data_IF_875389889096
#
_entry.id   IF_875389889096
#
_cell.length_a   1.000
_cell.length_b   1.000
_cell.length_c   1.000
_cell.angle_alpha   90.00
_cell.angle_beta   90.00
_cell.angle_gamma   90.00
#
_symmetry.space_group_name_H-M   'P 1'
#
loop_
_entity.id
_entity.type
_entity.pdbx_description
1 polymer ?
#
# COMPACT_ATOMS: atom_id res chain seq x y z
N UNK A 1 -64.09 -9.27 -3.86
CA UNK A 1 -63.13 -10.49 -3.39
C UNK A 1 -61.99 -10.35 -4.32
N UNK A 2 -61.03 -9.81 -3.82
CA UNK A 2 -59.95 -9.96 -4.30
C UNK A 2 -59.25 -9.36 -6.02
N UNK A 3 -58.52 -8.37 -6.01
CA UNK A 3 -57.17 -7.96 -6.86
C UNK A 3 -56.36 -8.92 -6.84
N UNK A 4 -55.64 -9.25 -8.13
CA UNK A 4 -54.24 -9.83 -7.78
C UNK A 4 -53.29 -9.06 -8.48
N UNK A 5 -52.47 -8.71 -7.98
CA UNK A 5 -51.02 -7.92 -8.64
C UNK A 5 -49.93 -8.83 -8.61
N UNK A 6 -50.09 -9.21 -9.86
CA UNK A 6 -48.31 -9.96 -9.60
C UNK A 6 -47.60 -9.02 -9.56
N UNK A 7 -46.17 -9.37 -8.29
CA UNK A 7 -45.33 -9.21 -8.46
C UNK A 7 -44.24 -9.32 -9.33
N UNK A 8 -43.66 -8.38 -9.65
CA UNK A 8 -42.44 -7.54 -10.35
C UNK A 8 -41.60 -7.00 -9.90
N UNK A 9 -40.76 -8.50 -9.05
CA UNK A 9 -39.71 -8.29 -8.32
C UNK A 9 -38.52 -9.19 -8.63
N UNK A 10 -37.86 -9.14 -10.06
CA UNK A 10 -36.70 -9.82 -10.12
C UNK A 10 -35.59 -9.07 -10.74
N UNK A 11 -35.68 -7.28 -10.67
CA UNK A 11 -34.61 -7.14 -11.92
C UNK A 11 -33.83 -5.69 -10.93
N UNK A 12 -33.70 -6.04 -9.75
CA UNK A 12 -32.94 -5.03 -9.33
C UNK A 12 -31.38 -5.47 -8.46
N UNK A 13 -31.61 -6.36 -8.13
CA UNK A 13 -30.47 -7.43 -7.23
C UNK A 13 -29.14 -7.42 -7.99
N UNK A 14 -29.27 -7.79 -9.15
CA UNK A 14 -28.05 -7.59 -10.01
C UNK A 14 -27.04 -6.36 -10.44
N UNK A 15 -27.97 -5.33 -10.60
CA UNK A 15 -27.34 -4.07 -11.35
C UNK A 15 -26.25 -3.34 -9.57
N UNK A 16 -26.53 -3.84 -8.47
CA UNK A 16 -26.12 -3.35 -7.08
C UNK A 16 -25.11 -3.89 -6.96
N UNK A 17 -24.66 -5.02 -7.27
CA UNK A 17 -23.79 -6.12 -7.18
C UNK A 17 -22.64 -5.76 -8.07
N UNK A 18 -23.16 -5.33 -8.96
CA UNK A 18 -21.91 -5.31 -10.12
C UNK A 18 -21.15 -3.94 -9.99
N UNK A 19 -21.89 -2.52 -9.44
CA UNK A 19 -20.91 -1.68 -9.13
C UNK A 19 -20.36 -1.53 -8.21
N UNK A 20 -20.48 -2.34 -7.17
CA UNK A 20 -19.73 -2.40 -6.06
C UNK A 20 -17.97 -3.18 -6.26
N UNK A 21 -18.00 -3.74 -7.55
CA UNK A 21 -17.00 -4.40 -8.04
C UNK A 21 -15.90 -3.18 -8.71
N UNK A 22 -16.57 -2.12 -9.19
CA UNK A 22 -15.63 -1.12 -9.74
C UNK A 22 -15.12 -0.17 -9.15
N UNK A 23 -15.01 -0.26 -7.72
CA UNK A 23 -14.34 0.72 -7.00
C UNK A 23 -13.06 0.00 -6.60
N UNK A 24 -12.89 -0.64 -6.63
CA UNK A 24 -11.45 -1.89 -5.79
C UNK A 24 -10.27 -1.78 -6.46
N UNK A 25 -9.99 -1.06 -7.17
CA UNK A 25 -8.46 -1.06 -8.12
C UNK A 25 -7.78 0.20 -7.85
N UNK A 26 -6.64 0.24 -7.98
CA UNK A 26 -5.64 1.33 -7.89
C UNK A 26 -6.45 2.85 -8.64
N UNK A 27 -6.52 3.87 -7.65
CA UNK A 27 -6.58 5.19 -7.70
C UNK A 27 -6.08 6.00 -9.39
N UNK A 28 -4.78 5.87 -9.11
CA UNK A 28 -3.95 6.12 -10.39
C UNK A 28 -3.62 5.06 -11.41
N UNK A 29 -2.94 5.69 -12.07
CA UNK A 29 -2.42 4.58 -13.73
C UNK A 29 -1.23 4.20 -13.13
N UNK A 30 -1.12 2.50 -12.81
CA UNK A 30 0.81 2.14 -13.17
C UNK A 30 0.61 2.19 -14.19
N UNK A 31 2.13 2.69 -14.48
CA UNK A 31 2.48 2.21 -16.16
C UNK A 31 2.73 0.94 -16.41
N UNK A 32 2.87 0.13 -17.23
CA UNK A 32 2.98 -1.22 -17.46
C UNK A 32 4.81 -1.00 -17.74
N UNK A 33 5.64 -1.80 -16.88
CA UNK A 33 7.00 -1.55 -17.13
C UNK A 33 6.92 -2.46 -18.68
N UNK A 34 8.10 -1.95 -19.48
CA UNK A 34 8.26 -2.66 -20.97
C UNK A 34 9.21 -3.96 -20.83
N UNK A 35 9.61 -4.92 -21.26
CA UNK A 35 10.52 -5.44 -21.24
C UNK A 35 11.75 -5.52 -20.83
N UNK A 36 12.19 -4.19 -21.36
CA UNK A 36 13.40 -3.40 -21.18
C UNK A 36 13.75 -3.24 -19.80
N UNK A 37 13.23 -2.37 -19.11
CA UNK A 37 12.60 -1.67 -17.85
C UNK A 37 12.37 -2.94 -16.81
N UNK A 38 11.71 -4.29 -17.33
CA UNK A 38 11.32 -5.77 -16.75
C UNK A 38 12.94 -5.81 -16.74
N UNK A 39 13.67 -6.14 -17.55
CA UNK A 39 15.01 -6.98 -17.43
C UNK A 39 15.80 -6.24 -16.44
N UNK A 40 16.15 -4.97 -16.74
CA UNK A 40 17.32 -4.04 -16.00
C UNK A 40 16.61 -3.79 -14.56
N UNK A 41 15.21 -4.19 -13.98
CA UNK A 41 14.87 -4.04 -12.86
C UNK A 41 14.82 -5.62 -12.25
N UNK A 42 15.00 -6.82 -13.15
CA UNK A 42 15.74 -8.13 -12.23
C UNK A 42 17.18 -8.09 -11.86
N UNK A 43 18.20 -7.52 -13.15
CA UNK A 43 19.54 -7.03 -12.86
C UNK A 43 19.70 -6.55 -11.58
N UNK A 44 18.84 -4.99 -11.16
CA UNK A 44 19.17 -4.31 -10.05
C UNK A 44 19.26 -5.35 -9.07
N UNK A 45 18.02 -5.70 -8.83
CA UNK A 45 17.42 -6.35 -7.41
C UNK A 45 18.02 -7.40 -7.35
N UNK A 46 18.68 -8.52 -8.42
CA UNK A 46 19.32 -9.30 -7.92
C UNK A 46 20.68 -8.78 -7.09
N UNK A 47 21.45 -7.55 -8.02
CA UNK A 47 22.59 -6.93 -7.29
C UNK A 47 22.51 -6.24 -5.99
N UNK A 48 20.98 -5.61 -5.97
CA UNK A 48 21.14 -5.22 -4.24
C UNK A 48 20.68 -6.73 -3.14
N UNK A 49 20.11 -7.57 -3.53
CA UNK A 49 19.78 -8.77 -2.96
C UNK A 49 21.28 -8.94 -2.35
N UNK A 50 22.33 -9.32 -3.41
CA UNK A 50 23.89 -9.97 -3.27
C UNK A 50 24.49 -8.56 -2.30
N UNK A 51 25.00 -7.22 -2.86
CA UNK A 51 25.22 -6.72 -2.27
C UNK A 51 24.74 -6.07 -0.38
N UNK A 52 23.36 -6.02 -0.36
CA UNK A 52 22.89 -5.70 1.16
C UNK A 52 23.39 -7.02 1.87
N UNK A 53 23.55 -8.30 1.60
CA UNK A 53 24.01 -9.43 2.30
C UNK A 53 25.17 -9.42 2.47
N UNK A 54 26.12 -8.31 1.75
CA UNK A 54 27.61 -8.13 2.33
C UNK A 54 27.74 -7.47 3.10
N UNK A 55 26.73 -6.16 3.22
CA UNK A 55 26.65 -5.05 3.71
C UNK A 55 26.11 -4.77 4.96
N UNK A 56 25.64 -5.91 5.70
CA UNK A 56 24.78 -5.88 6.85
C UNK A 56 25.51 -5.49 8.13
N UNK A 57 24.89 -4.94 8.55
CA UNK A 57 25.76 -4.28 9.98
C UNK A 57 26.30 -2.65 9.91
N UNK A 58 26.24 -1.85 8.96
CA UNK A 58 26.84 -0.68 8.78
C UNK A 58 25.63 0.38 8.77
N UNK A 59 24.82 0.74 10.05
CA UNK A 59 23.47 1.28 10.87
C UNK A 59 24.24 2.50 10.92
N UNK A 60 23.12 3.92 10.54
CA UNK A 60 23.51 5.16 11.20
C UNK A 60 23.52 5.18 12.63
N UNK A 61 24.38 6.41 13.27
CA UNK A 61 24.15 6.22 14.74
C UNK A 61 22.48 6.66 14.96
N UNK A 62 21.80 6.91 16.34
CA UNK A 62 20.39 7.56 16.55
C UNK A 62 20.58 8.89 15.68
N UNK A 63 21.76 9.60 16.21
CA UNK A 63 21.70 11.20 16.01
C UNK A 63 22.11 11.43 14.75
N UNK A 64 22.84 10.71 13.74
CA UNK A 64 23.12 10.64 12.14
C UNK A 64 21.80 10.52 11.71
N UNK A 65 20.76 9.66 12.53
CA UNK A 65 19.62 8.90 11.30
C UNK A 65 18.41 10.41 11.51
N UNK A 66 18.38 10.87 12.65
CA UNK A 66 17.70 11.98 13.18
C UNK A 66 18.43 12.82 12.16
N UNK A 67 19.08 13.13 11.63
CA UNK A 67 19.76 14.28 11.18
C UNK A 67 19.63 14.01 9.94
N UNK A 68 19.79 12.82 9.11
CA UNK A 68 19.47 12.49 7.63
C UNK A 68 17.62 12.75 7.27
N UNK A 69 17.04 12.34 8.08
CA UNK A 69 15.51 12.31 8.28
C UNK A 69 15.42 13.45 8.52
N UNK A 70 15.42 14.79 9.42
CA UNK A 70 14.95 15.47 9.05
C UNK A 70 15.53 17.23 8.08
N UNK A 71 16.47 16.29 7.35
CA UNK A 71 17.26 16.92 6.38
C UNK A 71 16.30 16.68 5.03
N UNK A 72 15.88 15.11 4.87
CA UNK A 72 15.24 14.73 3.75
C UNK A 72 13.78 15.30 4.06
N UNK A 73 12.85 15.01 5.11
CA UNK A 73 11.56 15.70 5.57
C UNK A 73 11.23 16.88 4.96
N UNK A 74 12.13 17.72 4.99
CA UNK A 74 12.46 19.30 4.88
C UNK A 74 12.18 19.68 3.28
N UNK A 75 12.94 19.02 2.83
CA UNK A 75 12.72 18.22 0.70
C UNK A 75 11.52 17.91 0.40
N UNK A 76 11.00 17.28 1.10
CA UNK A 76 10.01 15.56 0.65
C UNK A 76 8.41 16.24 1.32
N UNK A 77 8.59 16.71 2.47
CA UNK A 77 7.23 17.21 2.95
C UNK A 77 6.25 18.53 2.19
N UNK A 78 6.92 19.35 1.69
CA UNK A 78 6.36 20.28 1.18
C UNK A 78 5.90 19.79 -0.70
N UNK A 79 6.87 19.60 -0.78
CA UNK A 79 6.46 18.52 -2.23
C UNK A 79 5.15 17.81 -2.35
N UNK A 80 5.27 17.02 -1.22
CA UNK A 80 4.29 15.82 -0.99
C UNK A 80 2.74 16.55 -1.06
N UNK A 81 2.69 17.37 -0.26
CA UNK A 81 1.40 18.44 0.64
C UNK A 81 0.88 19.15 -1.19
N UNK A 82 2.28 19.64 -2.13
CA UNK A 82 1.80 20.36 -3.37
C UNK A 82 1.26 19.75 -4.26
N UNK A 83 2.03 18.32 -4.62
CA UNK A 83 1.37 17.17 -4.72
C UNK A 83 0.03 16.83 -4.67
N UNK A 84 -0.08 16.26 -3.70
CA UNK A 84 -1.38 16.02 -3.10
C UNK A 84 -2.83 16.78 -3.47
N UNK A 85 -2.46 18.22 -2.55
CA UNK A 85 -3.39 19.65 -3.77
C UNK A 85 -3.51 19.34 -5.36
N UNK A 86 -2.79 19.20 -5.76
CA UNK A 86 -2.42 19.25 -7.17
C UNK A 86 -3.83 18.04 -7.57
N UNK A 87 -3.23 16.71 -7.33
CA UNK A 87 -3.60 14.99 -7.70
C UNK A 87 -5.33 15.41 -6.87
N UNK A 88 -5.59 16.23 -5.84
CA UNK A 88 -6.75 15.78 -5.18
C UNK A 88 -7.46 17.21 -5.22
N UNK A 89 -7.79 18.09 -6.33
CA UNK A 89 -8.12 19.27 -6.41
C UNK A 89 -9.56 19.27 -6.53
N UNK A 90 -9.89 18.21 -6.89
CA UNK A 90 -11.59 17.53 -7.82
C UNK A 90 -12.07 16.86 -6.41
N UNK A 91 -11.43 16.14 -5.05
CA UNK A 91 -11.96 15.92 -4.37
C UNK A 91 -12.25 16.92 -2.76
N UNK A 92 -13.77 16.97 -3.16
CA UNK A 92 -13.50 18.11 -1.67
C UNK A 92 -13.44 17.58 -0.27
N UNK A 93 -12.89 18.15 0.46
CA UNK A 93 -12.53 17.84 2.25
C UNK A 93 -11.12 16.90 1.78
N UNK A 94 -10.35 16.72 0.89
CA UNK A 94 -9.10 15.87 1.13
C UNK A 94 -8.26 16.46 1.76
N UNK A 95 -7.46 15.67 3.07
CA UNK A 95 -6.75 16.30 4.22
C UNK A 95 -5.55 15.90 3.62
N UNK A 96 -4.83 17.02 2.94
CA UNK A 96 -3.40 16.49 2.50
C UNK A 96 -2.21 17.23 3.26
N UNK A 97 -2.98 17.62 4.46
CA UNK A 97 -1.95 17.99 5.42
C UNK A 97 -1.19 16.81 6.66
N UNK A 98 0.13 16.16 5.98
CA UNK A 98 0.52 14.84 6.32
C UNK A 98 1.83 14.86 7.15
N UNK A 99 1.30 14.54 8.48
CA UNK A 99 2.44 14.97 9.60
C UNK A 99 3.07 13.72 9.32
N UNK A 100 4.81 14.11 9.10
CA UNK A 100 5.89 13.08 9.00
C UNK A 100 6.47 13.05 10.42
N UNK A 101 6.52 11.64 10.99
CA UNK A 101 6.92 11.49 12.72
C UNK A 101 7.83 10.38 12.93
N UNK A 102 8.81 10.65 13.77
CA UNK A 102 9.41 9.48 14.06
C UNK A 102 9.36 8.64 15.43
N UNK A 103 9.24 7.33 15.37
CA UNK A 103 8.70 6.60 16.48
C UNK A 103 9.89 5.87 16.86
N UNK A 104 10.40 6.81 18.55
CA UNK A 104 11.90 5.86 18.89
C UNK A 104 11.39 5.03 20.01
N UNK A 105 9.89 4.62 20.14
CA UNK A 105 9.86 3.48 20.92
C UNK A 105 9.92 1.82 20.13
N UNK A 106 9.45 1.85 18.88
CA UNK A 106 9.44 0.83 18.24
C UNK A 106 10.70 -0.07 18.02
N UNK A 107 11.21 -0.70 18.16
CA UNK A 107 12.31 -1.65 18.41
C UNK A 107 12.69 -2.08 16.71
N UNK A 108 11.69 -2.57 15.75
CA UNK A 108 11.85 -3.10 14.92
C UNK A 108 11.72 -2.02 13.52
N UNK A 109 12.50 -2.03 12.84
CA UNK A 109 12.29 -1.75 11.17
C UNK A 109 10.88 -1.69 11.30
N UNK A 110 10.60 -0.12 10.50
CA UNK A 110 9.11 0.06 9.96
C UNK A 110 8.83 1.39 9.25
N UNK A 111 8.10 1.71 8.40
CA UNK A 111 7.72 2.57 7.87
C UNK A 111 5.96 2.82 7.47
N UNK A 112 5.05 3.54 8.04
CA UNK A 112 3.47 3.41 7.21
C UNK A 112 2.80 4.54 7.61
N UNK A 113 1.72 4.50 6.41
CA UNK A 113 0.90 5.71 6.96
C UNK A 113 -0.02 5.34 7.27
N UNK A 114 -1.06 6.07 8.90
CA UNK A 114 -1.73 6.13 9.43
C UNK A 114 -2.96 7.32 9.99
N UNK A 115 -3.80 6.79 10.52
CA UNK A 115 -4.64 8.10 11.06
C UNK A 115 -4.37 8.25 12.64
N UNK A 116 -4.24 9.36 13.05
CA UNK A 116 -4.75 9.80 14.51
C UNK A 116 -5.73 9.70 15.06
N UNK A 117 -6.05 9.93 16.28
CA UNK A 117 -7.74 9.99 16.86
C UNK A 117 -8.43 10.98 16.39
N UNK A 118 -7.68 12.32 15.95
CA UNK A 118 -8.85 12.92 15.34
C UNK A 118 -9.07 12.66 13.85
N UNK A 119 -8.36 11.85 12.78
CA UNK A 119 -8.68 11.38 11.42
C UNK A 119 -7.39 12.25 10.74
N UNK A 120 -6.44 12.67 11.25
CA UNK A 120 -5.23 13.44 10.51
C UNK A 120 -4.70 12.81 10.00
N UNK A 121 -3.75 12.95 8.78
CA UNK A 121 -3.09 11.38 8.55
C UNK A 121 -1.67 11.63 9.02
N UNK A 122 -1.15 10.28 9.34
CA UNK A 122 0.15 10.68 9.90
C UNK A 122 1.56 9.74 8.65
N UNK A 123 2.50 9.71 8.81
CA UNK A 123 3.05 9.32 8.03
C UNK A 123 4.31 8.77 9.12
N UNK A 124 4.75 7.59 9.76
CA UNK A 124 5.17 7.18 10.94
C UNK A 124 6.62 6.41 10.55
N UNK A 125 7.97 6.36 10.60
CA UNK A 125 9.16 6.32 10.76
C UNK A 125 9.55 5.54 11.86
N UNK A 126 9.98 4.25 12.12
CA UNK A 126 10.70 3.77 13.30
C UNK A 126 11.97 4.11 13.19
N UNK A 127 12.89 4.92 14.50
CA UNK A 127 14.46 5.11 14.29
C UNK A 127 15.43 3.97 13.86
N UNK A 128 15.11 2.74 14.11
CA UNK A 128 15.55 1.34 13.14
C UNK A 128 15.42 1.16 11.97
N UNK A 129 14.35 2.13 11.37
CA UNK A 129 14.16 2.01 9.57
C UNK A 129 14.74 3.34 8.81
N UNK A 130 14.91 4.10 9.90
CA UNK A 130 15.92 5.84 9.35
C UNK A 130 17.37 5.29 9.42
N UNK A 131 17.75 4.95 10.46
CA UNK A 131 18.88 3.97 10.61
C UNK A 131 19.50 2.97 9.62
N UNK A 132 18.86 2.83 9.28
CA UNK A 132 18.78 1.55 8.17
C UNK A 132 19.13 1.99 6.89
N UNK A 133 18.46 3.36 6.51
CA UNK A 133 18.90 3.93 4.78
C UNK A 133 20.17 4.39 4.73
N UNK A 134 20.79 4.08 4.17
CA UNK A 134 22.09 4.36 3.36
C UNK A 134 22.43 5.52 3.03
N UNK A 135 20.80 6.18 2.57
CA UNK A 135 21.63 7.34 1.56
C UNK A 135 20.39 8.01 1.66
N UNK A 136 20.19 9.19 1.42
CA UNK A 136 18.43 10.14 1.79
C UNK A 136 17.69 10.06 0.27
N UNK A 137 18.19 9.28 -0.76
CA UNK A 137 17.23 8.63 -1.61
C UNK A 137 16.73 7.47 -1.42
N UNK A 138 17.18 6.74 -0.23
CA UNK A 138 16.38 5.84 0.20
C UNK A 138 15.07 6.42 0.97
N UNK A 139 15.52 7.05 1.94
CA UNK A 139 14.39 7.33 2.75
C UNK A 139 13.65 8.74 1.95
N UNK A 140 14.09 9.29 1.23
CA UNK A 140 13.24 10.23 0.34
C UNK A 140 11.99 9.33 -0.57
N UNK A 141 12.54 8.52 -1.14
CA UNK A 141 11.61 7.42 -1.36
C UNK A 141 10.55 6.85 -0.44
N UNK A 142 11.11 5.84 0.58
CA UNK A 142 10.35 5.67 1.21
C UNK A 142 9.45 6.27 2.11
N UNK A 143 9.51 7.85 2.31
CA UNK A 143 8.51 8.72 2.89
C UNK A 143 7.85 9.49 1.26
N UNK A 144 7.89 9.41 0.37
CA UNK A 144 7.15 9.55 -0.81
C UNK A 144 6.11 8.27 -0.87
N UNK A 145 6.51 6.78 -0.91
CA UNK A 145 5.86 6.01 -0.99
C UNK A 145 5.03 5.93 0.24
N UNK A 146 5.36 6.36 1.55
CA UNK A 146 3.99 6.24 2.44
C UNK A 146 3.36 7.47 2.39
N UNK A 147 3.51 8.24 1.87
CA UNK A 147 2.45 9.59 1.30
C UNK A 147 1.37 8.81 0.46
N UNK A 148 2.55 7.92 -0.71
CA UNK A 148 1.26 7.77 -2.05
C UNK A 148 0.21 6.76 -1.35
N UNK A 149 0.16 6.13 -0.20
CA UNK A 149 -0.46 5.14 0.11
C UNK A 149 -2.10 5.89 0.47
N UNK A 150 -1.41 7.45 1.38
CA UNK A 150 -2.48 8.43 1.60
C UNK A 150 -3.32 8.87 0.70
N UNK A 151 -2.56 9.14 -0.25
CA UNK A 151 -3.00 9.91 -1.51
C UNK A 151 -3.82 9.23 -2.36
N UNK A 152 -3.32 7.51 -2.36
CA UNK A 152 -4.05 6.40 -3.34
C UNK A 152 -5.27 6.19 -2.17
N UNK A 153 -5.51 6.78 -1.24
CA UNK A 153 -6.24 6.28 -0.06
C UNK A 153 -6.43 4.46 0.75
N UNK A 154 -5.64 3.85 0.22
CA UNK A 154 -5.24 2.84 0.49
C UNK A 154 -5.53 1.89 1.78
N UNK A 155 -5.76 2.75 2.86
CA UNK A 155 -6.18 2.15 4.47
C UNK A 155 -8.10 2.07 3.58
N UNK A 156 -8.07 3.26 3.15
CA UNK A 156 -9.78 3.15 3.02
C UNK A 156 -10.09 1.98 2.34
N UNK A 157 -9.52 2.01 0.88
CA UNK A 157 -10.11 0.76 0.60
C UNK A 157 -10.09 -0.37 0.97
N UNK A 158 -8.41 -1.04 1.69
CA UNK A 158 -8.28 -2.29 2.33
C UNK A 158 -9.41 -2.45 2.82
N UNK A 159 -9.72 -1.62 3.68
CA UNK A 159 -10.89 -1.83 4.64
C UNK A 159 -12.34 -2.40 3.90
N UNK A 160 -12.69 -1.37 2.65
CA UNK A 160 -13.61 -1.66 2.19
C UNK A 160 -13.94 -2.94 1.15
N UNK A 161 -12.57 -3.22 0.95
CA UNK A 161 -12.37 -4.64 0.12
C UNK A 161 -12.68 -5.75 1.60
N UNK A 162 -12.05 -5.43 2.19
CA UNK A 162 -13.02 -6.48 3.87
C UNK A 162 -13.94 -6.09 4.37
N UNK A 163 -14.57 -4.98 4.23
CA UNK A 163 -15.95 -5.70 4.33
C UNK A 163 -16.99 -6.16 3.31
N UNK A 164 -16.43 -5.75 1.87
CA UNK A 164 -17.23 -6.66 0.95
C UNK A 164 -16.37 -8.17 0.65
N UNK A 165 -15.50 -8.61 1.23
CA UNK A 165 -15.23 -9.64 1.65
C UNK A 165 -15.72 -10.67 2.38
N UNK A 166 -15.56 -9.85 3.41
CA UNK A 166 -16.46 -10.54 4.94
C UNK A 166 -17.94 -10.52 3.97
N UNK A 167 -18.55 -9.27 3.47
CA UNK A 167 -20.21 -10.03 3.38
C UNK A 167 -20.39 -11.17 2.06
N UNK A 168 -19.43 -11.34 1.12
CA UNK A 168 -19.39 -12.47 0.11
C UNK A 168 -19.42 -13.40 1.25
N UNK A 169 -18.27 -13.53 1.87
CA UNK A 169 -18.17 -15.17 2.56
C UNK A 169 -19.10 -15.46 3.36
N UNK A 170 -19.83 -14.59 4.75
CA UNK A 170 -20.71 -14.99 5.10
C UNK A 170 -22.13 -15.35 4.44
N UNK A 171 -22.60 -14.35 3.35
CA UNK A 171 -23.31 -14.57 2.81
C UNK A 171 -23.75 -16.35 2.13
N UNK A 172 -22.43 -16.38 1.45
CA UNK A 172 -22.54 -17.63 1.24
C UNK A 172 -22.72 -19.13 2.02
N UNK A 173 -22.37 -18.89 3.40
CA UNK A 173 -21.90 -19.72 4.09
C UNK A 173 -23.13 -19.57 4.79
N UNK A 174 -24.18 -18.66 5.31
CA UNK A 174 -25.50 -18.69 5.23
C UNK A 174 -25.99 -19.48 4.32
N UNK A 175 -26.25 -18.94 2.98
CA UNK A 175 -26.91 -19.62 1.61
C UNK A 175 -26.53 -21.38 1.99
N UNK A 176 -25.31 -21.59 1.96
CA UNK A 176 -24.80 -23.41 2.32
C UNK A 176 -25.43 -24.06 3.56
N UNK A 177 -25.64 -23.22 4.62
CA UNK A 177 -26.60 -23.32 6.18
C UNK A 177 -27.92 -23.32 5.59
N UNK A 178 -28.64 -22.87 4.81
CA UNK A 178 -29.73 -22.52 4.22
C UNK A 178 -30.46 -23.94 3.51
N UNK A 179 -29.43 -24.34 2.52
CA UNK A 179 -29.30 -25.45 1.65
C UNK A 179 -29.01 -26.74 1.88
N UNK A 180 -28.11 -26.67 3.11
CA UNK A 180 -27.50 -28.16 3.66
C UNK A 180 -29.01 -29.06 4.01
N UNK A 181 -29.90 -30.07 3.22
CA UNK A 181 -30.99 -30.82 3.67
C UNK A 181 -30.46 -32.55 4.05
N UNK A 182 -29.19 -32.41 3.90
CA UNK A 182 -28.21 -34.16 3.83
C UNK A 182 -27.36 -34.33 5.17
N UNK A 183 -27.02 -33.52 6.70
CA UNK A 183 -26.15 -33.31 7.15
C UNK A 183 -27.01 -32.74 8.22
N UNK A 184 -27.12 -33.51 9.13
CA UNK A 184 -27.59 -33.04 10.84
C UNK A 184 -26.53 -32.13 11.18
N UNK A 185 -25.13 -31.90 11.30
CA UNK A 185 -24.59 -31.07 11.38
C UNK A 185 -24.78 -30.04 10.66
N UNK A 186 -25.57 -29.18 11.55
CA UNK A 186 -26.22 -27.86 11.07
C UNK A 186 -25.02 -26.92 11.15
N UNK A 187 -24.71 -26.03 9.75
CA UNK A 187 -23.18 -24.93 10.03
C UNK A 187 -23.79 -24.05 11.02
N UNK A 188 -22.30 -24.09 12.18
CA UNK A 188 -22.96 -23.51 13.17
C UNK A 188 -22.78 -21.83 13.00
N UNK A 189 -23.28 -21.40 14.01
CA UNK A 189 -22.85 -19.49 13.68
C UNK A 189 -21.74 -20.02 13.79
N UNK A 190 -20.70 -20.50 14.58
CA UNK A 190 -19.03 -20.26 14.36
C UNK A 190 -18.52 -20.57 13.28
N UNK A 191 -19.23 -20.91 11.94
CA UNK A 191 -18.50 -21.81 10.99
C UNK A 191 -19.12 -20.15 9.89
N UNK A 192 -20.46 -19.79 9.84
CA UNK A 192 -20.18 -18.55 9.67
C UNK A 192 -19.29 -17.42 10.05
N UNK A 193 -19.50 -17.30 11.15
CA UNK A 193 -18.22 -16.28 11.45
C UNK A 193 -16.89 -16.61 11.08
N UNK A 194 -16.65 -17.99 11.17
CA UNK A 194 -15.34 -17.93 10.83
C UNK A 194 -15.19 -17.30 9.20
N UNK A 195 -16.15 -18.02 8.33
CA UNK A 195 -15.94 -17.70 6.96
C UNK A 195 -16.15 -16.29 6.49
N UNK A 196 -17.37 -15.31 7.77
CA UNK A 196 -16.88 -13.80 7.69
C UNK A 196 -15.49 -13.24 7.61
N UNK A 197 -14.59 -13.69 9.17
CA UNK A 197 -13.05 -13.13 8.96
C UNK A 197 -12.84 -13.69 8.18
N UNK A 198 -12.24 -15.17 7.36
CA UNK A 198 -11.32 -15.34 6.40
C UNK A 198 -11.83 -14.52 4.60
N UNK A 199 -13.12 -14.23 4.72
CA UNK A 199 -13.48 -13.04 3.82
C UNK A 199 -13.01 -11.82 4.01
N UNK A 200 -12.86 -11.19 5.07
CA UNK A 200 -12.72 -9.87 5.38
C UNK A 200 -10.91 -9.83 5.55
N UNK A 201 -10.24 -10.92 5.90
CA UNK A 201 -8.78 -10.99 5.09
C UNK A 201 -8.41 -11.55 3.89
N UNK A 202 -9.10 -12.36 3.34
CA UNK A 202 -8.96 -12.00 1.82
C UNK A 202 -8.96 -11.02 0.93
N UNK A 203 -10.12 -10.64 1.35
CA UNK A 203 -10.27 -9.00 0.59
C UNK A 203 -9.64 -7.96 0.82
N UNK A 204 -9.31 -7.80 1.98
CA UNK A 204 -8.14 -6.66 2.62
C UNK A 204 -7.15 -6.87 1.36
N UNK A 205 -6.70 -8.55 1.20
CA UNK A 205 -4.82 -8.50 1.04
C UNK A 205 -4.90 -8.95 -0.57
N UNK A 206 -6.16 -8.93 -1.64
CA UNK A 206 -6.38 -9.02 -2.75
C UNK A 206 -5.85 -8.20 -3.53
N UNK A 207 -5.63 -6.34 -3.20
CA UNK A 207 -5.13 -5.92 -3.80
C UNK A 207 -4.08 -5.26 -3.35
N UNK A 208 -3.28 -6.06 -2.50
CA UNK A 208 -1.98 -5.46 -1.82
C UNK A 208 -1.02 -5.06 -2.49
N UNK A 209 -0.19 -6.27 -3.61
CA UNK A 209 0.76 -6.06 -4.05
C UNK A 209 0.38 -4.74 -5.25
N UNK A 210 -0.79 -4.84 -5.95
CA UNK A 210 -1.44 -3.46 -6.59
C UNK A 210 -1.33 -1.64 -6.51
N UNK A 211 -1.57 -2.33 -4.63
CA UNK A 211 -1.31 -0.76 -3.57
C UNK A 211 0.82 -0.58 -3.67
N UNK A 212 1.20 -1.81 -3.50
CA UNK A 212 2.50 -1.16 -3.26
C UNK A 212 3.01 -0.77 -4.69
N UNK A 213 2.15 -0.53 -6.16
CA UNK A 213 2.99 -0.38 -7.18
C UNK A 213 2.57 0.54 -7.11
N UNK A 214 1.11 1.01 -6.93
CA UNK A 214 0.87 2.33 -7.21
C UNK A 214 1.33 3.64 -6.01
N UNK A 215 1.75 3.19 -5.05
CA UNK A 215 2.57 3.88 -4.30
C UNK A 215 4.00 4.62 -4.40
N UNK A 216 4.34 3.37 -5.07
CA UNK A 216 6.13 3.54 -6.13
C UNK A 216 5.79 4.54 -6.79
N UNK A 217 4.58 4.51 -7.43
CA UNK A 217 4.34 5.21 -9.03
C UNK A 217 4.40 6.83 -8.23
N UNK A 218 3.58 7.01 -6.96
CA UNK A 218 3.33 8.31 -6.44
C UNK A 218 4.95 8.84 -5.52
N UNK A 219 5.44 7.94 -5.30
CA UNK A 219 6.99 8.10 -4.56
C UNK A 219 7.71 8.64 -5.51
N UNK A 220 7.47 7.90 -6.67
CA UNK A 220 8.83 8.31 -7.66
C UNK A 220 8.23 9.48 -7.92
N UNK A 221 7.38 10.17 -8.17
CA UNK A 221 7.05 11.84 -8.47
C UNK A 221 7.61 12.59 -7.38
N UNK A 222 6.81 12.14 -6.07
CA UNK A 222 7.63 13.17 -4.61
C UNK A 222 8.87 12.72 -4.50
N UNK A 223 9.95 12.35 -4.65
CA UNK A 223 11.28 11.69 -4.19
C UNK A 223 11.55 12.67 -5.52
N UNK A 224 11.72 12.52 -6.97
CA UNK A 224 11.66 13.30 -8.48
C UNK A 224 11.59 14.85 -7.85
N UNK A 225 10.63 15.34 -7.24
CA UNK A 225 10.50 16.78 -7.10
C UNK A 225 10.82 17.26 -5.91
N UNK A 226 11.13 16.41 -5.16
CA UNK A 226 12.22 16.98 -4.11
C UNK A 226 14.12 16.58 -4.34
N UNK A 227 13.73 16.45 -5.30
CA UNK A 227 15.55 16.45 -5.87
C UNK A 227 16.27 14.90 -5.30
N UNK A 228 15.63 14.37 -5.47
CA UNK A 228 15.98 13.02 -4.66
C UNK A 228 15.94 11.89 -6.43
N UNK A 229 16.76 11.31 -6.44
CA UNK A 229 17.12 9.48 -7.29
C UNK A 229 15.81 8.47 -6.75
N UNK A 230 14.80 8.28 -7.47
CA UNK A 230 13.91 7.68 -7.18
C UNK A 230 14.29 6.18 -7.40
N UNK A 231 15.23 6.21 -8.72
CA UNK A 231 15.65 4.66 -8.98
C UNK A 231 16.84 4.09 -7.92
N UNK A 232 17.39 4.75 -7.07
CA UNK A 232 18.62 4.38 -6.06
C UNK A 232 17.23 4.50 -4.98
N UNK A 233 16.15 5.29 -4.85
CA UNK A 233 15.68 5.17 -3.82
C UNK A 233 14.84 3.85 -3.23
N UNK A 234 14.80 3.34 -4.66
CA UNK A 234 13.58 2.17 -4.72
C UNK A 234 14.62 1.09 -4.17
N UNK A 235 15.99 0.94 -4.43
CA UNK A 235 16.88 -0.04 -4.37
C UNK A 235 16.27 -0.71 -2.37
N UNK A 236 16.12 0.58 -1.56
CA UNK A 236 16.12 0.57 -0.52
C UNK A 236 14.88 -1.11 -0.29
N UNK A 237 13.68 -1.08 -0.82
CA UNK A 237 12.87 -2.50 -1.62
C UNK A 237 13.46 -3.31 -2.13
N UNK A 238 14.55 -3.65 -2.54
CA UNK A 238 15.20 -4.74 -2.91
C UNK A 238 15.97 -5.53 -1.91
N UNK A 239 15.94 -5.03 -0.61
CA UNK A 239 17.00 -5.70 0.30
C UNK A 239 16.89 -6.73 0.51
N UNK A 240 17.39 -8.08 1.53
CA UNK A 240 16.65 -9.27 1.62
C UNK A 240 16.74 -8.90 3.15
N UNK A 241 15.59 -9.37 4.08
CA UNK A 241 15.21 -9.83 4.94
C UNK A 241 13.90 -10.22 5.28
N UNK A 242 14.09 -11.22 6.62
CA UNK A 242 12.64 -12.21 6.63
C UNK A 242 11.27 -11.01 7.00
N UNK A 243 10.33 -11.80 6.39
CA UNK A 243 8.89 -10.77 6.64
C UNK A 243 8.49 -10.79 7.86
N UNK A 244 9.06 -11.26 8.93
CA UNK A 244 9.00 -11.48 10.32
C UNK A 244 10.56 -11.14 11.13
N UNK A 245 9.46 -10.84 12.04
CA UNK A 245 11.07 -10.53 13.14
C UNK A 245 11.10 -12.17 14.11
N UNK A 246 12.11 -11.86 15.02
CA UNK A 246 12.03 -13.00 15.63
C UNK A 246 11.13 -13.54 16.84
N UNK A 247 10.55 -12.21 17.24
CA UNK A 247 9.81 -12.33 18.10
C UNK A 247 8.32 -12.22 17.24
N UNK A 248 8.09 -12.59 16.31
CA UNK A 248 7.14 -13.06 15.63
C UNK A 248 6.05 -11.50 14.96
N UNK A 249 6.76 -10.21 15.06
CA UNK A 249 5.78 -9.53 14.61
C UNK A 249 6.73 -9.37 12.97
N UNK A 250 5.54 -8.85 12.47
CA UNK A 250 5.58 -8.56 10.86
C UNK A 250 6.89 -7.10 11.00
N UNK A 251 7.91 -7.53 10.15
CA UNK A 251 8.95 -6.54 9.90
C UNK A 251 8.34 -5.83 8.84
N UNK A 252 9.19 -4.65 8.14
CA UNK A 252 8.86 -3.72 7.08
C UNK A 252 8.59 -4.59 6.29
N UNK A 253 9.00 -5.69 5.64
CA UNK A 253 8.81 -6.66 4.39
C UNK A 253 7.56 -7.36 4.41
N UNK A 254 7.52 -7.42 5.83
CA UNK A 254 5.98 -7.92 6.06
C UNK A 254 4.80 -7.02 5.58
N UNK A 255 4.84 -6.12 5.82
CA UNK A 255 4.09 -4.76 5.22
C UNK A 255 4.16 -4.45 4.25
N UNK A 256 5.68 -4.60 3.50
CA UNK A 256 6.11 -4.22 2.22
C UNK A 256 6.67 -5.17 1.45
N UNK A 257 5.99 -6.28 0.87
CA UNK A 257 6.94 -7.26 0.21
C UNK A 257 7.98 -6.65 -1.18
N UNK A 258 9.43 -7.73 -0.72
CA UNK A 258 9.88 -7.20 -1.82
C UNK A 258 9.76 -7.59 -3.32
N UNK A 259 9.86 -6.86 -4.49
CA UNK A 259 9.20 -7.46 -5.71
C UNK A 259 10.68 -6.35 -6.73
N UNK A 260 11.00 -6.82 -7.65
CA UNK A 260 11.60 -6.29 -8.71
C UNK A 260 10.72 -5.65 -9.23
N UNK A 261 9.37 -6.16 -9.70
CA UNK A 261 7.64 -4.98 -10.23
C UNK A 261 8.55 -3.74 -9.45
N UNK A 262 8.43 -3.71 -8.56
CA UNK A 262 8.95 -2.51 -7.98
C UNK A 262 9.37 -1.56 -8.48
N UNK A 263 10.65 -2.28 -8.51
CA UNK A 263 11.93 -1.09 -9.16
C UNK A 263 11.50 -0.86 -11.14
N UNK A 264 11.17 -2.29 -11.74
CA UNK A 264 10.51 -1.76 -12.82
C UNK A 264 9.74 -0.40 -12.77
N UNK A 265 8.42 -0.91 -12.40
CA UNK A 265 7.26 0.43 -11.86
C UNK A 265 7.81 1.93 -11.65
N UNK A 266 9.28 1.96 -10.69
CA UNK A 266 9.56 3.46 -10.81
C UNK A 266 10.74 3.31 -11.82
N UNK A 267 11.05 2.66 -12.68
CA UNK A 267 12.20 2.88 -14.13
C UNK A 267 11.01 3.47 -14.72
N UNK A 268 10.22 2.58 -15.22
CA UNK A 268 8.84 3.51 -16.00
C UNK A 268 7.78 4.55 -16.11
N UNK A 269 7.99 4.47 -14.53
CA UNK A 269 7.61 6.08 -13.80
C UNK A 269 8.50 7.17 -14.33
N UNK A 270 9.84 7.05 -14.12
CA UNK A 270 10.76 7.96 -14.19
C UNK A 270 10.92 8.31 -15.82
N UNK A 271 11.03 7.31 -16.98
CA UNK A 271 10.30 7.68 -18.08
C UNK A 271 9.55 7.80 -18.50
N UNK A 272 8.65 8.28 -17.80
CA UNK A 272 7.32 8.45 -18.20
C UNK A 272 7.41 10.35 -17.69
N UNK A 273 8.15 10.57 -16.32
CA UNK A 273 7.88 12.11 -16.01
C UNK A 273 9.24 12.73 -16.94
N UNK A 274 9.89 12.17 -17.49
CA UNK A 274 10.92 12.87 -18.23
C UNK A 274 10.54 12.87 -19.58
N UNK A 275 9.82 12.29 -20.41
CA UNK A 275 9.01 12.17 -21.40
C UNK A 275 7.87 13.38 -21.65
N UNK A 276 7.41 13.92 -20.25
CA UNK A 276 6.29 14.99 -19.95
C UNK A 276 7.31 16.36 -19.65
N UNK A 277 8.29 16.15 -19.02
CA UNK A 277 9.17 17.57 -18.88
C UNK A 277 10.05 18.01 -20.66
N UNK A 278 10.29 16.74 -21.34
CA UNK A 278 10.69 17.20 -22.89
C UNK A 278 9.71 17.83 -23.78
N UNK A 279 8.18 17.84 -22.87
CA UNK A 279 7.10 18.38 -23.87
C UNK A 279 6.33 19.68 -23.80
#
# INVERSE_FOLDING_TARGET
MKIGTRRTLRLVTAGTLLALMAACGTTYSVPKADPTFSSQASAMFAEEQNQATQRAGNRLSASAAASQFNRVARRVEPVAEEFCRKLTADREGFNCDIQILVDTEMPNRNAFQTYDRAGNPLVTFTLPMIADARNEHELAFVMGHEVGHHLAQHIKKKEQQAAVGAIIAGSLMAYAAAYDTSTPQHLKQQDINNAVMLGAAAGGHVYSQTYELESDVLGTYIAMWAGYDPVKGSLFFARPENPKEANGQLSFWGTHPPDEKRIATVLATVAEIEKKKGQ
#
